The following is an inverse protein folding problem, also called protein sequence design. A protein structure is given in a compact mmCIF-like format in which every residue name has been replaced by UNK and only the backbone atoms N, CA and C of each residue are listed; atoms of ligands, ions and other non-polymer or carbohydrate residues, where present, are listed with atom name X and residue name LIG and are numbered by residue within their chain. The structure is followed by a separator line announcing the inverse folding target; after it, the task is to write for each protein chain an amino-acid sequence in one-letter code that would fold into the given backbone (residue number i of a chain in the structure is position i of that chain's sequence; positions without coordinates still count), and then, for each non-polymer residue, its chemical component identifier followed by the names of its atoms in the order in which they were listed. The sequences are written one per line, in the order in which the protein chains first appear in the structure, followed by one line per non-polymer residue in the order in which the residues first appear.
data_IF_769377161396
#
_entry.id   IF_769377161396
#
_cell.length_a   1.000
_cell.length_b   1.000
_cell.length_c   1.000
_cell.angle_alpha   90.00
_cell.angle_beta   90.00
_cell.angle_gamma   90.00
#
_symmetry.space_group_name_H-M   'P 1'
#
loop_
_entity.id
_entity.type
_entity.pdbx_description
1 polymer ?
#
# COMPACT_ATOMS: atom_id res chain seq x y z
N UNK A 1 9.86 -10.57 -9.26
CA UNK A 1 8.72 -9.79 -7.89
C UNK A 1 9.64 -9.46 -6.93
N UNK A 2 9.32 -8.16 -5.85
CA UNK A 2 10.17 -8.19 -4.57
C UNK A 2 9.27 -8.80 -3.63
N UNK A 3 9.79 -9.43 -3.21
CA UNK A 3 8.99 -10.33 -1.57
C UNK A 3 9.03 -9.42 -0.22
N UNK A 4 8.29 -9.77 0.49
CA UNK A 4 8.51 -8.70 1.89
C UNK A 4 8.96 -10.04 2.85
N UNK A 5 9.92 -9.76 3.63
CA UNK A 5 10.15 -10.63 4.82
C UNK A 5 9.97 -10.29 5.97
N UNK A 6 9.02 -11.17 6.88
CA UNK A 6 8.64 -10.25 7.98
C UNK A 6 9.75 -10.50 8.85
N UNK A 7 10.69 -11.49 9.44
CA UNK A 7 11.36 -11.75 10.28
C UNK A 7 12.48 -10.93 9.98
N UNK A 8 12.75 -10.31 9.18
CA UNK A 8 14.12 -9.53 8.87
C UNK A 8 13.72 -7.73 8.94
N UNK A 9 11.96 -7.54 8.43
CA UNK A 9 11.55 -6.31 8.48
C UNK A 9 12.10 -5.36 6.91
N UNK A 10 12.37 -6.33 5.96
CA UNK A 10 13.10 -5.69 4.51
C UNK A 10 12.25 -6.82 3.37
N UNK A 11 12.94 -6.58 2.31
CA UNK A 11 12.29 -6.90 0.87
C UNK A 11 13.53 -7.77 0.19
N UNK A 12 13.31 -9.26 -0.82
CA UNK A 12 14.50 -9.23 -1.57
C UNK A 12 13.91 -8.98 -2.67
N UNK A 13 14.88 -8.52 -3.40
CA UNK A 13 14.75 -8.63 -4.97
C UNK A 13 14.49 -10.02 -6.16
N UNK A 14 14.67 -10.12 -6.96
CA UNK A 14 14.57 -10.93 -7.46
C UNK A 14 15.82 -11.95 -7.61
N UNK A 15 17.16 -10.58 -7.92
CA UNK A 15 18.32 -11.78 -7.51
C UNK A 15 18.52 -11.99 -6.08
N UNK A 16 17.73 -12.16 -5.20
CA UNK A 16 17.28 -13.01 -3.87
C UNK A 16 18.92 -11.77 -3.16
N UNK A 17 19.17 -10.41 -3.41
CA UNK A 17 19.50 -9.35 -2.57
C UNK A 17 18.71 -9.10 -1.59
N UNK A 18 18.93 -8.63 -0.62
CA UNK A 18 17.81 -8.08 0.59
C UNK A 18 18.09 -6.66 0.29
N UNK A 19 17.07 -5.70 0.57
CA UNK A 19 16.85 -4.67 0.72
C UNK A 19 16.92 -4.39 2.41
N UNK A 20 17.47 -3.49 2.35
CA UNK A 20 17.70 -3.14 4.18
C UNK A 20 16.41 -1.94 4.59
N UNK A 21 15.96 -1.76 5.60
CA UNK A 21 15.08 -0.51 6.08
C UNK A 21 16.32 0.70 6.11
N UNK A 22 15.90 1.63 5.48
CA UNK A 22 16.54 2.92 5.54
C UNK A 22 16.08 4.38 6.67
N UNK A 23 14.99 4.16 6.46
CA UNK A 23 14.12 5.42 7.48
C UNK A 23 12.79 5.53 7.16
N UNK A 24 11.67 5.91 7.91
CA UNK A 24 10.30 6.16 7.71
C UNK A 24 10.23 7.91 7.76
N UNK A 25 9.20 8.13 6.70
CA UNK A 25 9.06 9.47 6.18
C UNK A 25 7.87 9.77 7.10
N UNK A 26 7.54 11.36 7.35
CA UNK A 26 7.15 11.75 8.02
C UNK A 26 5.41 11.51 7.72
N UNK A 27 5.41 11.18 6.86
CA UNK A 27 4.09 10.76 6.18
C UNK A 27 3.74 9.57 6.50
N UNK A 28 4.54 8.45 7.01
CA UNK A 28 4.35 7.24 7.37
C UNK A 28 4.82 6.13 6.98
N UNK A 29 5.55 6.76 5.75
CA UNK A 29 6.35 5.52 4.69
C UNK A 29 7.61 5.01 5.21
N UNK A 30 7.70 3.84 5.44
CA UNK A 30 9.28 2.86 5.32
C UNK A 30 9.85 3.12 4.23
N UNK A 31 10.83 3.30 3.99
CA UNK A 31 11.87 3.28 2.58
C UNK A 31 12.96 1.90 2.78
N UNK A 32 12.92 0.71 2.16
CA UNK A 32 14.10 -0.04 2.13
C UNK A 32 14.48 -0.09 0.86
N UNK A 33 16.10 0.28 1.16
CA UNK A 33 16.76 0.39 -0.24
C UNK A 33 18.02 -1.13 -0.04
N UNK A 34 18.27 -1.21 -1.66
CA UNK A 34 19.12 -1.77 -2.21
C UNK A 34 20.93 -1.52 -1.87
N UNK A 35 21.51 -2.20 -1.83
CA UNK A 35 22.47 -1.73 -2.17
C UNK A 35 23.18 -1.45 -3.61
N UNK A 36 23.86 -0.25 -3.72
CA UNK A 36 24.05 0.13 -5.04
C UNK A 36 25.44 -0.83 -6.30
N UNK A 37 26.25 -1.31 -5.09
CA UNK A 37 27.54 -2.24 -5.61
C UNK A 37 26.56 -3.34 -6.15
N UNK A 38 25.88 -4.04 -5.71
CA UNK A 38 25.31 -4.94 -6.08
C UNK A 38 24.14 -5.15 -7.14
N UNK A 39 23.32 -3.76 -7.14
CA UNK A 39 22.61 -3.33 -8.02
C UNK A 39 23.42 -3.06 -9.81
N UNK A 40 24.86 -3.01 -9.63
CA UNK A 40 25.53 -2.54 -11.08
C UNK A 40 25.92 -3.79 -11.30
N UNK A 41 26.50 -4.77 -10.51
CA UNK A 41 26.89 -5.98 -11.15
C UNK A 41 25.33 -6.64 -11.51
N UNK A 42 23.79 -6.51 -11.53
CA UNK A 42 22.85 -7.08 -11.39
C UNK A 42 22.91 -7.63 -13.30
N UNK A 43 22.38 -8.45 -13.56
CA UNK A 43 21.83 -9.21 -14.88
C UNK A 43 20.26 -8.22 -15.06
N UNK A 44 19.48 -8.00 -14.02
CA UNK A 44 18.07 -7.86 -13.96
C UNK A 44 18.24 -6.14 -13.93
N UNK A 45 19.32 -5.67 -14.17
CA UNK A 45 19.76 -4.12 -13.76
C UNK A 45 18.46 -3.10 -14.66
N UNK A 46 17.96 -3.63 -15.83
CA UNK A 46 17.38 -2.30 -16.89
C UNK A 46 15.96 -3.02 -16.09
N UNK A 47 15.82 -4.60 -15.81
CA UNK A 47 14.00 -4.23 -15.24
C UNK A 47 13.70 -3.97 -13.46
N UNK A 48 14.82 -4.28 -13.32
CA UNK A 48 14.72 -3.82 -11.96
C UNK A 48 14.90 -2.44 -11.16
N UNK A 49 15.58 -1.61 -11.75
CA UNK A 49 15.97 0.23 -12.00
C UNK A 49 14.63 0.65 -12.62
N UNK A 50 14.46 1.95 -12.18
CA UNK A 50 12.89 2.86 -13.06
C UNK A 50 13.66 3.68 -13.75
N UNK A 51 15.03 3.53 -14.02
CA UNK A 51 15.73 4.44 -14.90
C UNK A 51 17.75 4.34 -14.66
N UNK A 52 17.66 4.56 -15.83
CA UNK A 52 19.37 4.65 -15.89
C UNK A 52 20.01 5.53 -14.67
N UNK A 53 19.98 6.28 -14.63
CA UNK A 53 20.26 7.44 -12.84
C UNK A 53 20.11 7.11 -12.24
N UNK A 54 19.54 6.21 -12.10
CA UNK A 54 19.37 5.47 -10.72
C UNK A 54 19.98 4.10 -10.42
N UNK A 55 21.27 4.32 -8.57
CA UNK A 55 21.97 3.51 -9.06
C UNK A 55 21.92 2.56 -7.84
N UNK A 56 20.49 2.46 -6.89
CA UNK A 56 20.14 1.23 -6.11
C UNK A 56 18.36 1.14 -6.62
N UNK A 57 17.55 0.33 -5.77
CA UNK A 57 16.54 -0.02 -5.83
C UNK A 57 15.94 0.55 -4.39
N UNK A 58 14.96 1.81 -4.84
CA UNK A 58 14.10 1.71 -2.94
C UNK A 58 12.40 1.29 -3.64
N UNK A 59 12.51 0.84 -2.14
CA UNK A 59 10.81 0.12 -2.13
C UNK A 59 10.40 0.66 -0.79
N UNK A 60 8.60 1.76 -1.02
CA UNK A 60 7.89 2.23 0.07
C UNK A 60 6.94 1.72 0.79
N UNK A 61 7.35 1.32 1.58
CA UNK A 61 5.94 0.30 2.37
C UNK A 61 5.15 1.56 3.48
N UNK A 62 3.52 1.13 3.25
CA UNK A 62 2.86 2.40 4.32
C UNK A 62 3.06 1.51 5.91
N UNK A 63 3.56 2.33 7.10
CA UNK A 63 3.38 1.43 8.45
C UNK A 63 2.37 0.81 8.51
N UNK A 64 1.30 0.97 8.05
CA UNK A 64 -0.31 0.33 8.35
C UNK A 64 -0.46 -0.76 6.93
N UNK A 65 0.48 -1.22 6.50
CA UNK A 65 0.40 -2.29 5.12
C UNK A 65 0.22 -3.79 5.97
N UNK A 66 0.80 -4.17 7.11
CA UNK A 66 0.50 -5.04 7.58
C UNK A 66 -0.84 -5.39 7.76
N UNK A 67 -1.50 -4.13 8.58
CA UNK A 67 -3.06 -4.04 8.90
C UNK A 67 -4.08 -4.40 7.26
N UNK A 68 -3.68 -3.43 6.27
CA UNK A 68 -4.26 -3.52 5.25
C UNK A 68 -4.25 -4.91 4.64
N UNK A 69 -3.01 -6.04 4.98
CA UNK A 69 -2.71 -7.34 4.16
C UNK A 69 -3.86 -8.19 5.53
N UNK A 70 -3.78 -7.92 6.36
CA UNK A 70 -4.22 -8.87 7.55
C UNK A 70 -6.48 -8.55 6.72
N UNK A 71 -6.74 -7.44 6.75
CA UNK A 71 -7.90 -6.91 6.42
C UNK A 71 -8.37 -7.92 4.90
N UNK A 72 -7.35 -8.00 4.06
CA UNK A 72 -7.25 -8.21 2.60
C UNK A 72 -7.33 -9.87 2.88
N UNK A 73 -6.54 -10.00 3.98
CA UNK A 73 -6.88 -11.96 3.98
C UNK A 73 -8.26 -11.86 4.23
N UNK A 74 -8.69 -11.86 5.69
CA UNK A 74 -10.01 -11.97 6.39
C UNK A 74 -11.04 -11.40 4.96
N UNK A 75 -11.36 -10.63 4.31
CA UNK A 75 -12.27 -10.35 2.77
C UNK A 75 -11.69 -11.73 1.97
N UNK A 76 -10.52 -12.19 2.14
CA UNK A 76 -11.35 -13.83 1.04
C UNK A 76 -12.07 -14.88 1.83
N UNK A 77 -11.59 -14.54 3.11
CA UNK A 77 -12.76 -16.03 3.71
C UNK A 77 -14.20 -15.82 3.65
N UNK A 78 -14.83 -16.36 3.81
CA UNK A 78 -16.22 -16.74 3.43
C UNK A 78 -16.88 -16.19 4.35
N UNK A 79 -16.87 -16.40 5.50
CA UNK A 79 -17.12 -15.10 6.74
C UNK A 79 -17.11 -13.33 6.05
N UNK A 80 -16.08 -13.15 5.99
CA UNK A 80 -15.12 -11.99 5.22
C UNK A 80 -16.41 -11.71 3.71
N UNK A 81 -16.50 -12.62 2.67
CA UNK A 81 -16.97 -12.34 1.25
C UNK A 81 -18.84 -12.55 1.66
N UNK A 82 -19.10 -13.10 3.22
CA UNK A 82 -20.40 -12.70 3.61
C UNK A 82 -20.96 -11.20 3.94
N UNK A 83 -20.16 -10.68 5.50
CA UNK A 83 -19.69 -9.50 5.28
C UNK A 83 -19.77 -8.27 4.50
N UNK A 84 -18.84 -8.49 3.72
CA UNK A 84 -18.48 -7.32 2.81
C UNK A 84 -19.85 -7.28 1.88
N UNK A 85 -20.49 -8.45 1.18
CA UNK A 85 -21.98 -8.45 0.59
C UNK A 85 -23.19 -7.63 1.40
N UNK A 86 -23.38 -8.34 2.42
CA UNK A 86 -24.35 -7.63 3.14
C UNK A 86 -24.16 -5.90 3.52
N UNK A 87 -22.66 -5.53 3.89
CA UNK A 87 -22.35 -4.36 3.83
C UNK A 87 -22.53 -3.76 2.34
N UNK A 88 -22.70 -3.85 0.90
CA UNK A 88 -22.95 -3.22 -0.07
C UNK A 88 -24.50 -3.19 -0.15
N UNK A 89 -25.29 -4.29 0.60
CA UNK A 89 -26.49 -3.62 0.73
C UNK A 89 -27.02 -2.60 1.90
N UNK A 90 -26.94 -2.56 3.43
CA UNK A 90 -26.74 -1.73 4.18
C UNK A 90 -26.55 -0.76 4.32
N UNK A 91 -25.26 -0.52 3.81
CA UNK A 91 -24.41 0.95 4.24
C UNK A 91 -24.38 1.51 3.15
N UNK A 92 -24.60 0.67 1.54
CA UNK A 92 -24.37 1.78 0.46
C UNK A 92 -25.56 2.53 0.02
N UNK A 93 -26.59 1.55 0.91
CA UNK A 93 -27.93 1.48 0.59
C UNK A 93 -28.67 3.53 1.36
N UNK A 94 -28.46 3.25 2.53
CA UNK A 94 -28.05 4.44 3.63
C UNK A 94 -27.31 5.34 3.25
N UNK A 95 -26.01 5.37 2.18
CA UNK A 95 -25.24 6.24 1.88
C UNK A 95 -26.21 7.30 0.49
N UNK A 96 -27.08 6.24 -0.40
CA UNK A 96 -27.68 6.55 -1.58
C UNK A 96 -28.87 7.30 -1.54
N UNK A 97 -29.43 6.47 -0.02
CA UNK A 97 -30.82 7.80 0.62
C UNK A 97 -29.99 9.13 1.17
N UNK A 98 -29.52 9.13 2.24
CA UNK A 98 -28.18 10.52 2.40
C UNK A 98 -27.94 11.01 1.32
N UNK A 99 -27.82 10.68 0.25
CA UNK A 99 -27.51 11.51 -0.70
C UNK A 99 -29.08 12.08 -1.38
N UNK A 100 -29.90 11.15 -1.55
CA UNK A 100 -30.89 11.82 -2.38
C UNK A 100 -32.04 12.27 -1.68
N UNK A 101 -32.40 11.78 -0.69
CA UNK A 101 -33.50 12.12 0.21
C UNK A 101 -32.89 13.12 1.43
N UNK A 102 -31.31 13.16 1.93
CA UNK A 102 -31.07 14.05 2.84
C UNK A 102 -30.12 15.32 2.16
N UNK A 103 -29.93 15.27 1.06
CA UNK A 103 -29.55 16.39 0.41
C UNK A 103 -28.26 16.63 0.07
N UNK A 104 -27.50 15.45 0.64
CA UNK A 104 -25.81 15.18 1.15
C UNK A 104 -25.36 15.26 -0.50
N UNK A 105 -25.79 14.97 -1.25
CA UNK A 105 -24.97 15.13 -2.95
C UNK A 105 -24.25 16.09 -3.31
N UNK A 106 -24.82 17.37 -2.39
CA UNK A 106 -23.93 18.78 -3.04
C UNK A 106 -23.66 19.25 -1.66
N UNK A 107 -22.33 19.93 -1.29
CA UNK A 107 -22.10 20.12 -0.06
C UNK A 107 -22.51 22.35 0.05
N UNK A 108 -23.62 22.15 0.62
CA UNK A 108 -24.59 23.55 0.82
C UNK A 108 -23.57 24.63 1.74
N UNK A 109 -22.68 24.47 2.35
CA UNK A 109 -22.02 25.27 3.23
C UNK A 109 -21.15 25.98 2.89
N UNK A 110 -20.30 26.76 3.23
CA UNK A 110 -18.65 27.31 2.97
C UNK A 110 -18.14 26.24 3.78
N UNK A 111 -16.92 26.48 3.86
CA UNK A 111 -16.07 25.58 4.32
C UNK A 111 -15.76 25.95 5.78
N UNK A 112 -15.28 25.40 6.54
CA UNK A 112 -14.75 25.39 8.28
C UNK A 112 -14.14 27.37 7.89
N UNK A 113 -13.93 28.38 8.52
CA UNK A 113 -13.21 29.44 8.49
C UNK A 113 -12.00 28.60 9.28
N UNK A 114 -10.55 29.14 8.84
CA UNK A 114 -9.24 28.71 8.79
C UNK A 114 -9.22 29.01 10.07
#
# INVERSE_FOLDING_TARGET
RFQYVKELDGYVCINNYFLKYKTTTREGYKEYVSDAEHCALCKYKNKCLTSDKVTNRTIRRHVWEDYKDQVLRFTKTDKGKNIYKRRKETIERSFADSKNLHGLRYARFRGIEK
#
